data_IF_991478803151
#
_entry.id   IF_991478803151
#
_cell.length_a   1.000
_cell.length_b   1.000
_cell.length_c   1.000
_cell.angle_alpha   90.00
_cell.angle_beta   90.00
_cell.angle_gamma   90.00
#
_symmetry.space_group_name_H-M   'P 1'
#
loop_
_entity.id
_entity.type
_entity.pdbx_description
1 polymer ?
#
# COMPACT_ATOMS: atom_id res chain seq x y z
N UNK A 1 -16.70 -20.01 -1.12
CA UNK A 1 -15.80 -20.02 -0.04
C UNK A 1 -14.53 -19.55 -1.15
N UNK A 2 -14.01 -18.05 -0.02
CA UNK A 2 -13.25 -17.21 -0.49
C UNK A 2 -11.83 -17.38 -0.21
N UNK A 3 -10.86 -18.34 -0.68
CA UNK A 3 -9.62 -18.53 -0.10
C UNK A 3 -8.53 -18.42 -0.82
N UNK A 4 -8.70 -17.52 -1.99
CA UNK A 4 -7.70 -16.93 -2.83
C UNK A 4 -7.30 -15.46 -1.88
N UNK A 5 -7.69 -14.48 -0.96
CA UNK A 5 -7.52 -13.29 -0.39
C UNK A 5 -6.59 -13.15 0.53
N UNK A 6 -6.12 -14.16 1.14
CA UNK A 6 -5.28 -13.78 2.21
C UNK A 6 -3.75 -13.88 2.35
N UNK A 7 -3.28 -14.23 1.35
CA UNK A 7 -1.90 -13.71 1.00
C UNK A 7 -1.84 -12.21 0.13
N UNK A 8 -2.34 -11.17 -0.13
CA UNK A 8 -2.21 -10.11 -0.72
C UNK A 8 -2.64 -9.03 1.00
N UNK A 9 -3.24 -9.53 1.89
CA UNK A 9 -3.18 -9.16 3.00
C UNK A 9 -2.02 -9.01 3.54
N UNK A 10 -1.20 -10.16 3.66
CA UNK A 10 0.35 -10.13 4.40
C UNK A 10 1.42 -9.16 3.78
N UNK A 11 0.91 -8.54 2.71
CA UNK A 11 1.59 -7.55 2.14
C UNK A 11 0.77 -5.82 2.42
N UNK A 12 0.12 -5.96 3.30
CA UNK A 12 0.03 -4.77 3.57
C UNK A 12 0.94 -3.80 3.64
N UNK A 13 0.58 -2.69 2.61
CA UNK A 13 1.88 -1.20 2.51
C UNK A 13 2.22 -1.08 4.03
N UNK A 14 3.25 -0.66 4.53
CA UNK A 14 3.66 -0.27 5.48
C UNK A 14 2.96 0.87 6.09
N UNK A 15 2.71 1.07 7.49
CA UNK A 15 1.95 1.87 8.12
C UNK A 15 3.03 3.90 7.83
N UNK A 16 4.23 3.09 7.14
CA UNK A 16 5.12 3.94 7.10
C UNK A 16 5.72 4.23 5.45
N UNK A 17 4.83 3.77 4.46
CA UNK A 17 5.11 3.93 3.41
C UNK A 17 3.99 4.94 2.89
N UNK A 18 4.91 6.39 1.79
CA UNK A 18 4.18 7.63 1.63
C UNK A 18 4.02 7.74 0.26
N UNK A 19 4.70 6.35 -0.62
CA UNK A 19 4.71 6.69 -2.29
C UNK A 19 4.48 5.34 -2.79
N UNK A 20 3.75 4.60 -3.57
CA UNK A 20 3.20 3.68 -4.53
C UNK A 20 3.06 3.90 -5.59
N UNK A 21 3.89 3.17 -6.77
CA UNK A 21 3.43 2.98 -8.37
C UNK A 21 2.99 1.63 -8.45
N UNK A 22 2.06 1.69 -9.43
CA UNK A 22 1.74 0.68 -9.76
C UNK A 22 1.70 0.05 -11.18
N UNK A 23 1.84 -0.80 -11.73
CA UNK A 23 2.41 -0.97 -13.35
C UNK A 23 1.19 -2.75 -13.72
N UNK A 24 0.61 -2.77 -15.26
CA UNK A 24 0.39 -3.42 -15.54
C UNK A 24 0.57 -4.78 -16.65
N UNK A 25 0.45 -5.53 -16.63
CA UNK A 25 0.63 -6.68 -17.89
C UNK A 25 -0.28 -7.14 -18.04
N UNK A 26 -0.76 -6.65 -19.29
CA UNK A 26 -2.31 -7.79 -20.23
C UNK A 26 -1.50 -9.00 -20.99
N UNK A 27 -1.44 -9.81 -20.71
CA UNK A 27 -1.73 -11.07 -21.11
C UNK A 27 -2.90 -12.12 -21.90
N UNK A 28 -2.42 -12.52 -22.76
CA UNK A 28 -3.59 -13.57 -23.40
C UNK A 28 -2.67 -15.06 -23.43
N UNK A 29 -3.71 -15.61 -22.91
CA UNK A 29 -3.26 -17.67 -22.45
C UNK A 29 -3.65 -17.78 -24.10
N UNK A 30 -2.75 -18.26 -24.66
CA UNK A 30 -2.95 -19.03 -25.92
C UNK A 30 -3.41 -20.06 -26.53
N UNK A 31 -3.98 -20.99 -25.16
CA UNK A 31 -4.22 -22.27 -25.58
C UNK A 31 -5.95 -22.06 -25.25
N UNK A 32 -6.64 -20.99 -24.00
CA UNK A 32 -7.47 -20.93 -23.92
C UNK A 32 -8.27 -20.01 -24.18
N UNK A 33 -7.47 -18.93 -24.77
CA UNK A 33 -8.06 -17.52 -25.26
C UNK A 33 -8.06 -16.27 -24.45
N UNK A 34 -8.55 -17.06 -23.35
CA UNK A 34 -8.42 -15.60 -22.01
C UNK A 34 -7.59 -14.58 -22.14
N UNK A 35 -8.09 -13.54 -21.63
CA UNK A 35 -7.38 -12.09 -21.03
C UNK A 35 -7.14 -12.61 -20.04
N UNK A 36 -5.76 -12.35 -19.14
CA UNK A 36 -5.44 -11.80 -18.00
C UNK A 36 -5.15 -10.69 -17.94
N UNK A 37 -5.01 -10.49 -16.69
CA UNK A 37 -4.26 -8.63 -16.44
C UNK A 37 -3.93 -8.71 -14.87
N UNK A 38 -2.44 -8.60 -15.26
CA UNK A 38 -1.42 -9.27 -13.91
C UNK A 38 -0.41 -7.51 -13.53
N UNK A 39 -1.02 -7.23 -12.44
CA UNK A 39 -0.82 -5.98 -11.25
C UNK A 39 -0.02 -6.19 -10.84
N UNK A 40 1.14 -4.74 -10.37
CA UNK A 40 1.86 -5.05 -10.09
C UNK A 40 2.28 -3.88 -9.17
N UNK A 41 2.17 -3.64 -7.98
CA UNK A 41 2.44 -1.71 -7.35
C UNK A 41 3.65 -2.14 -6.25
N UNK A 42 4.40 -1.14 -6.61
CA UNK A 42 6.38 -1.09 -5.68
C UNK A 42 5.65 0.09 -4.97
N UNK A 43 6.39 -0.31 -3.03
CA UNK A 43 5.39 0.98 -2.18
C UNK A 43 7.56 1.06 -1.91
N UNK A 44 7.66 2.40 -1.38
CA UNK A 44 8.73 3.03 -0.85
C UNK A 44 9.58 2.83 -0.01
N UNK A 45 8.24 1.61 1.11
CA UNK A 45 8.86 1.20 2.38
C UNK A 45 8.13 -0.11 2.23
N UNK A 46 9.06 -0.99 2.54
CA UNK A 46 8.44 -2.54 2.59
C UNK A 46 8.61 -2.90 4.54
N UNK A 47 7.57 -3.01 4.95
CA UNK A 47 7.59 -3.55 6.52
C UNK A 47 8.64 -4.46 6.64
N UNK A 48 8.93 -4.52 7.72
CA UNK A 48 9.69 -5.82 8.53
C UNK A 48 8.91 -6.55 9.21
N UNK A 49 9.45 -7.92 8.78
CA UNK A 49 8.85 -8.89 9.59
C UNK A 49 8.03 -9.14 10.54
N UNK A 50 7.43 -9.27 11.05
CA UNK A 50 6.57 -8.30 12.36
C UNK A 50 6.59 -7.14 13.05
N UNK A 51 6.54 -6.54 11.84
CA UNK A 51 6.29 -4.99 12.21
C UNK A 51 4.85 -4.80 12.58
N UNK A 52 4.39 -4.30 13.64
CA UNK A 52 2.71 -4.14 14.17
C UNK A 52 2.50 -3.30 13.09
N UNK A 53 1.58 -3.29 12.50
CA UNK A 53 0.53 -2.54 11.78
C UNK A 53 -1.00 -1.63 12.75
N UNK A 54 -0.67 -2.23 14.17
CA UNK A 54 -1.30 -1.72 15.05
C UNK A 54 -0.45 -0.53 15.80
N UNK A 55 -0.78 0.78 15.33
CA UNK A 55 -0.66 1.67 15.72
C UNK A 55 -0.61 3.26 15.45
N UNK A 56 -0.69 4.69 15.88
CA UNK A 56 -1.35 5.82 15.13
C UNK A 56 -3.02 6.00 15.24
N UNK A 57 -3.28 7.22 15.94
CA UNK A 57 -4.28 7.52 15.63
C UNK A 57 -4.44 8.54 13.90
N UNK A 58 -5.44 8.12 13.68
CA UNK A 58 -6.32 9.29 12.77
C UNK A 58 -5.23 10.60 12.83
N UNK A 59 -5.23 11.42 12.04
CA UNK A 59 -4.47 12.42 11.95
C UNK A 59 -5.91 13.99 12.14
N UNK A 60 -5.80 14.77 12.74
CA UNK A 60 -6.58 15.61 12.43
C UNK A 60 -6.35 16.80 12.48
N UNK A 61 -5.03 17.16 12.36
CA UNK A 61 -4.31 18.22 11.68
C UNK A 61 -2.81 18.10 11.52
N UNK A 62 -2.06 18.44 10.72
CA UNK A 62 -0.67 18.85 10.20
C UNK A 62 0.30 18.08 11.94
N UNK A 63 0.05 19.08 12.54
CA UNK A 63 1.06 18.61 13.78
C UNK A 63 0.46 17.25 14.55
N UNK A 64 -0.36 16.19 14.08
CA UNK A 64 -0.67 15.16 14.18
C UNK A 64 0.54 14.01 13.24
N UNK A 65 0.85 14.48 12.21
CA UNK A 65 1.97 13.50 11.31
C UNK A 65 3.46 13.70 11.79
N UNK A 66 3.80 13.11 12.94
CA UNK A 66 4.76 12.81 13.70
C UNK A 66 5.87 11.89 13.06
N UNK A 67 5.60 11.37 11.57
CA UNK A 67 6.40 9.86 11.32
C UNK A 67 7.76 10.92 10.42
N UNK A 68 7.14 11.54 9.68
CA UNK A 68 8.06 12.35 8.87
C UNK A 68 7.81 13.88 8.56
N UNK A 69 8.65 14.53 8.58
CA UNK A 69 8.93 16.50 8.20
C UNK A 69 7.88 16.93 7.42
N UNK A 70 7.22 17.79 7.80
CA UNK A 70 6.29 18.50 7.22
C UNK A 70 5.19 17.79 6.40
N UNK A 71 4.95 17.08 7.05
CA UNK A 71 3.66 16.37 6.76
C UNK A 71 2.28 17.18 6.96
N UNK A 72 1.39 16.81 5.74
CA UNK A 72 -0.04 17.43 6.43
C UNK A 72 -1.22 16.05 6.33
N UNK A 73 -2.01 16.71 6.91
CA UNK A 73 -3.35 15.87 7.22
C UNK A 73 -4.38 16.43 6.44
N UNK A 74 -4.62 15.17 5.71
CA UNK A 74 -5.71 15.48 4.50
C UNK A 74 -6.69 13.93 4.85
N UNK A 75 -7.89 14.13 4.71
CA UNK A 75 -8.76 13.12 5.10
C UNK A 75 -8.95 11.84 6.24
N UNK A 76 -8.25 12.12 7.51
CA UNK A 76 -7.64 11.37 8.46
C UNK A 76 -6.35 10.28 8.08
N UNK A 77 -5.38 11.20 6.77
CA UNK A 77 -4.53 10.60 6.12
C UNK A 77 -2.91 11.22 6.12
N UNK A 78 -1.81 11.17 6.96
CA UNK A 78 -0.59 11.88 6.65
C UNK A 78 -0.39 12.04 5.29
N UNK A 79 -0.02 12.54 4.75
CA UNK A 79 0.68 13.03 3.16
C UNK A 79 2.05 13.90 3.35
N UNK A 80 3.06 13.08 3.17
CA UNK A 80 4.40 14.27 2.71
C UNK A 80 5.26 14.12 1.61
N UNK A 81 6.00 15.20 0.87
CA UNK A 81 6.21 15.39 -0.44
C UNK A 81 7.93 15.64 -0.68
N UNK A 82 8.67 14.99 0.70
CA UNK A 82 10.08 14.62 0.17
C UNK A 82 10.80 13.25 0.67
#
# INVERSE_FOLDING_TARGET
MAQHSTQLLLHTPSQLATRFGCTARLRRNKKTGTRRMDWVCVYDKKPKDGESFEGGKPCNENKDCTHYNDSTCEWNLCYTFF
#
